data_IF_632495489852
#
_entry.id   IF_632495489852
#
_cell.length_a   1.000
_cell.length_b   1.000
_cell.length_c   1.000
_cell.angle_alpha   90.00
_cell.angle_beta   90.00
_cell.angle_gamma   90.00
#
_symmetry.space_group_name_H-M   'P 1'
#
loop_
_entity.id
_entity.type
_entity.pdbx_description
1 polymer ?
#
# COMPACT_ATOMS: atom_id res chain seq x y z
N UNK A 1 0.53 0.62 -10.04
CA UNK A 1 0.12 0.10 -9.04
C UNK A 1 0.25 -2.13 -9.58
N UNK A 2 1.23 -2.59 -9.30
CA UNK A 2 1.60 -3.88 -9.42
C UNK A 2 1.24 -4.93 -8.28
N UNK A 3 1.73 -6.36 -8.83
CA UNK A 3 1.75 -7.32 -8.13
C UNK A 3 2.20 -6.92 -6.55
N UNK A 4 1.39 -7.82 -5.52
CA UNK A 4 2.18 -7.29 -4.20
C UNK A 4 1.59 -5.82 -3.14
N UNK A 5 0.65 -5.17 -3.73
CA UNK A 5 0.60 -3.66 -2.97
C UNK A 5 0.65 -3.19 -3.60
N UNK A 6 1.95 -2.97 -4.52
CA UNK A 6 2.97 -1.67 -4.45
C UNK A 6 2.55 -0.61 -5.49
N UNK A 7 2.78 0.48 -5.15
CA UNK A 7 2.33 1.90 -6.32
C UNK A 7 3.56 2.79 -6.81
N UNK A 8 3.59 3.06 -7.22
CA UNK A 8 4.49 4.34 -7.79
C UNK A 8 3.84 5.28 -8.32
N UNK A 9 3.78 6.88 -7.71
CA UNK A 9 3.29 7.95 -8.33
C UNK A 9 4.04 8.66 -8.35
N UNK A 10 3.98 9.22 -9.55
CA UNK A 10 4.71 10.41 -10.65
C UNK A 10 3.58 11.53 -10.23
N UNK A 11 4.57 12.77 -9.92
CA UNK A 11 3.87 13.86 -9.90
C UNK A 11 3.87 14.58 -11.70
N UNK A 12 2.78 16.45 -11.24
CA UNK A 12 2.89 16.37 -12.99
C UNK A 12 3.64 17.13 -13.03
N UNK A 13 4.85 17.45 -12.20
CA UNK A 13 6.32 18.35 -12.31
C UNK A 13 7.34 17.53 -13.22
N UNK A 14 8.06 18.33 -13.85
CA UNK A 14 9.05 17.76 -15.17
C UNK A 14 10.41 18.73 -14.22
N UNK A 15 11.51 17.34 -14.78
CA UNK A 15 13.02 17.48 -14.72
C UNK A 15 13.22 17.69 -12.80
N UNK A 16 14.18 18.65 -12.85
CA UNK A 16 14.44 18.17 -11.04
C UNK A 16 13.33 18.66 -10.12
N UNK A 17 11.72 18.97 -10.52
CA UNK A 17 11.15 19.76 -9.81
C UNK A 17 10.16 18.41 -9.60
N UNK A 18 10.10 17.11 -10.63
CA UNK A 18 9.44 15.83 -9.99
C UNK A 18 9.58 15.47 -9.01
N UNK A 19 8.56 14.71 -8.70
CA UNK A 19 9.03 14.02 -7.53
C UNK A 19 7.99 12.65 -7.44
N UNK A 20 9.17 11.74 -7.35
CA UNK A 20 8.29 10.28 -7.43
C UNK A 20 8.29 9.55 -5.99
N UNK A 21 7.10 8.74 -5.52
CA UNK A 21 6.69 8.59 -4.44
C UNK A 21 6.51 6.72 -4.93
N UNK A 22 7.15 6.23 -3.74
CA UNK A 22 6.91 4.69 -3.90
C UNK A 22 5.79 4.60 -2.65
N UNK A 23 4.71 3.88 -2.80
CA UNK A 23 3.84 3.39 -1.54
C UNK A 23 4.11 1.95 -2.07
N UNK A 24 4.34 1.02 -0.54
CA UNK A 24 4.47 -0.02 -0.78
C UNK A 24 4.97 -0.85 -1.90
N UNK A 25 5.71 -1.83 -1.57
CA UNK A 25 7.11 -3.23 -2.46
C UNK A 25 6.35 -4.38 -2.47
N UNK A 26 5.35 -4.53 -1.97
CA UNK A 26 5.28 -6.31 -1.92
C UNK A 26 5.88 -7.17 -1.36
N UNK A 27 5.71 -8.27 -1.02
CA UNK A 27 6.25 -9.24 -0.93
C UNK A 27 7.73 -9.64 -1.35
N UNK A 28 7.56 -9.62 -2.91
CA UNK A 28 8.82 -10.43 -3.85
C UNK A 28 9.62 -9.33 -4.79
N UNK A 29 10.29 -9.69 -5.28
CA UNK A 29 10.91 -8.45 -6.65
C UNK A 29 9.89 -8.22 -6.77
N UNK A 30 9.26 -7.90 -6.78
CA UNK A 30 8.29 -7.55 -8.57
C UNK A 30 8.54 -6.21 -8.90
N UNK A 31 8.47 -5.41 -7.42
CA UNK A 31 8.59 -3.57 -7.56
C UNK A 31 9.82 -4.03 -7.69
N UNK A 32 11.11 -3.74 -7.06
CA UNK A 32 12.47 -4.11 -7.96
C UNK A 32 12.52 -4.09 -9.60
N UNK A 33 12.14 -5.46 -9.51
CA UNK A 33 12.49 -5.64 -10.93
C UNK A 33 11.50 -4.35 -12.16
N UNK A 34 10.56 -4.05 -11.99
CA UNK A 34 10.08 -2.91 -12.61
C UNK A 34 10.39 -1.93 -12.35
N UNK A 35 10.81 -1.51 -11.13
CA UNK A 35 11.85 -0.35 -11.07
C UNK A 35 13.32 -0.06 -12.00
N UNK A 36 13.64 -1.37 -11.92
CA UNK A 36 15.09 -2.01 -12.58
C UNK A 36 14.78 -1.96 -14.08
N UNK A 37 13.91 -2.16 -14.60
CA UNK A 37 13.58 -2.03 -16.13
C UNK A 37 13.10 -0.97 -16.74
N UNK A 38 12.40 0.30 -15.44
CA UNK A 38 11.49 1.40 -16.13
C UNK A 38 12.91 2.68 -16.28
N UNK A 39 13.93 2.16 -15.47
CA UNK A 39 14.78 3.04 -15.19
C UNK A 39 16.24 3.06 -15.14
N UNK A 40 15.92 1.90 -16.72
CA UNK A 40 17.58 1.12 -17.25
C UNK A 40 17.74 2.05 -18.53
N UNK A 41 19.08 2.35 -17.95
CA UNK A 41 19.96 3.75 -18.88
C UNK A 41 19.57 4.83 -19.00
N UNK A 42 18.50 5.61 -18.52
CA UNK A 42 18.83 6.82 -18.29
C UNK A 42 19.19 7.12 -17.03
N UNK A 43 19.12 6.51 -16.01
CA UNK A 43 20.06 7.03 -15.10
C UNK A 43 20.53 6.43 -14.25
N UNK A 44 21.88 6.24 -14.03
CA UNK A 44 22.68 5.49 -13.03
C UNK A 44 22.30 5.20 -11.36
N UNK A 45 22.36 6.56 -11.06
CA UNK A 45 21.03 6.43 -9.38
C UNK A 45 19.99 7.27 -9.84
N UNK A 46 19.18 7.16 -9.06
CA UNK A 46 17.74 7.90 -8.90
C UNK A 46 17.74 7.59 -7.74
N UNK A 47 17.47 9.11 -7.97
CA UNK A 47 16.75 9.63 -5.78
C UNK A 47 14.64 9.83 -6.04
N UNK A 48 14.64 8.91 -5.29
CA UNK A 48 13.03 9.12 -4.83
C UNK A 48 12.95 9.93 -4.14
N UNK A 49 11.40 10.96 -3.81
CA UNK A 49 11.09 11.96 -3.16
C UNK A 49 11.30 11.08 -1.89
N UNK A 50 10.26 9.89 -1.71
CA UNK A 50 9.67 9.24 -0.77
C UNK A 50 9.35 7.40 -0.95
N UNK A 51 9.88 7.17 0.13
CA UNK A 51 8.73 5.72 0.36
C UNK A 51 7.84 5.30 1.58
N UNK A 52 6.76 4.99 1.36
CA UNK A 52 5.76 4.84 2.10
C UNK A 52 5.72 3.64 2.11
N UNK A 53 6.07 3.13 3.40
CA UNK A 53 5.62 1.55 4.07
C UNK A 53 4.38 1.63 4.87
N UNK A 54 2.96 1.37 4.59
CA UNK A 54 2.06 2.03 4.89
C UNK A 54 1.47 0.76 6.42
N UNK A 55 1.95 0.03 6.33
CA UNK A 55 2.09 -1.12 7.49
C UNK A 55 3.49 -1.88 7.66
N UNK A 56 3.67 -2.86 9.14
CA UNK A 56 4.65 -4.15 8.75
C UNK A 56 4.15 -5.42 8.50
N UNK A 57 3.03 -5.52 7.47
CA UNK A 57 3.54 -6.63 6.87
C UNK A 57 3.93 -7.12 5.49
N UNK A 58 4.05 -8.22 5.27
CA UNK A 58 5.10 -8.49 4.79
C UNK A 58 4.99 -8.26 3.36
N UNK A 59 3.97 -8.64 2.89
CA UNK A 59 3.27 -8.54 1.51
C UNK A 59 2.91 -6.72 1.34
N UNK A 60 3.39 -5.86 1.99
CA UNK A 60 3.71 -4.45 1.79
C UNK A 60 4.96 -3.90 1.95
N UNK A 61 5.64 -4.68 2.79
CA UNK A 61 7.06 -3.86 3.06
C UNK A 61 8.71 -4.43 2.28
N UNK A 62 8.64 -6.03 1.88
CA UNK A 62 9.38 -7.23 2.24
C UNK A 62 10.15 -6.59 0.66
N UNK A 63 9.44 -6.63 -0.08
CA UNK A 63 9.89 -5.57 -1.31
C UNK A 63 10.58 -4.75 -1.55
N UNK A 64 10.67 -4.31 -0.53
CA UNK A 64 11.82 -3.01 -0.30
C UNK A 64 13.33 -3.49 0.04
N UNK A 65 12.95 -4.81 0.37
CA UNK A 65 14.59 -5.48 0.49
C UNK A 65 15.89 -4.87 -0.06
N UNK A 66 15.22 -5.54 -1.51
CA UNK A 66 15.98 -5.60 -2.71
C UNK A 66 16.31 -4.31 -3.25
N UNK A 67 15.26 -3.48 -3.28
CA UNK A 67 14.97 -2.03 -3.99
C UNK A 67 16.19 -0.98 -2.63
N UNK A 68 16.24 -1.34 -1.48
CA UNK A 68 17.22 -0.20 -0.50
C UNK A 68 18.66 -1.09 -1.07
N UNK A 69 18.65 -2.00 -1.16
CA UNK A 69 20.15 -2.98 -0.83
C UNK A 69 20.83 -2.30 -2.59
N UNK A 70 19.84 -2.26 -3.36
CA UNK A 70 20.06 -1.66 -4.84
C UNK A 70 20.91 -0.20 -4.87
N UNK A 71 22.08 -0.01 -5.13
CA UNK A 71 23.06 1.07 -4.96
C UNK A 71 22.43 1.99 -6.10
N UNK A 72 21.50 1.67 -6.96
CA UNK A 72 20.71 3.04 -8.01
C UNK A 72 19.44 3.32 -7.33
N UNK A 73 19.31 3.21 -5.90
CA UNK A 73 17.68 3.32 -5.75
C UNK A 73 18.36 4.44 -4.57
N UNK A 74 17.75 5.88 -4.11
CA UNK A 74 18.14 6.32 -3.07
C UNK A 74 16.41 6.91 -2.94
N UNK A 75 16.48 7.33 -1.13
CA UNK A 75 15.05 7.78 -0.69
C UNK A 75 15.62 9.12 0.23
N UNK A 76 14.49 10.21 -0.34
CA UNK A 76 14.58 11.32 0.65
C UNK A 76 14.20 11.38 1.99
N UNK A 77 12.81 10.50 2.24
CA UNK A 77 11.97 10.21 3.57
C UNK A 77 11.49 8.90 3.07
N UNK A 78 11.80 8.04 4.30
CA UNK A 78 11.16 6.32 4.58
C UNK A 78 10.12 7.06 5.29
N UNK A 79 8.44 6.68 5.04
CA UNK A 79 7.72 7.36 5.76
C UNK A 79 6.84 5.54 6.24
N UNK A 80 6.61 5.60 7.73
CA UNK A 80 5.69 4.51 7.98
C UNK A 80 4.58 5.02 8.93
N UNK A 81 3.73 4.38 9.20
CA UNK A 81 2.44 4.24 10.58
C UNK A 81 2.80 4.55 11.93
N UNK A 82 3.98 4.42 12.08
CA UNK A 82 4.87 4.46 13.48
C UNK A 82 4.57 3.02 14.41
N UNK A 83 3.66 2.05 13.95
CA UNK A 83 3.66 0.67 14.12
C UNK A 83 4.76 0.38 13.31
N UNK A 84 5.83 -0.30 14.17
CA UNK A 84 6.83 -0.89 13.75
C UNK A 84 7.22 -2.69 14.13
N UNK A 85 7.50 -3.65 13.48
CA UNK A 85 7.95 -4.99 14.42
C UNK A 85 9.29 -4.55 14.52
N UNK A 86 9.81 -4.80 16.25
CA UNK A 86 10.31 -4.70 16.79
C UNK A 86 11.80 -5.42 16.85
N UNK A 87 12.27 -5.92 16.79
CA UNK A 87 13.85 -7.05 16.61
C UNK A 87 13.19 -8.23 17.94
N UNK A 88 12.98 -8.08 19.39
CA UNK A 88 12.99 -8.42 20.19
C UNK A 88 11.14 -8.35 20.71
N UNK A 89 10.84 -9.06 21.35
CA UNK A 89 9.39 -9.39 22.21
C UNK A 89 8.39 -10.49 21.62
N UNK A 90 7.40 -10.29 21.52
CA UNK A 90 6.35 -11.80 21.00
C UNK A 90 5.08 -10.44 20.93
N UNK A 91 4.05 -10.80 19.75
CA UNK A 91 2.89 -10.58 19.55
C UNK A 91 3.10 -8.74 19.58
N UNK A 92 2.31 -8.07 20.31
CA UNK A 92 2.08 -6.98 20.42
C UNK A 92 2.89 -6.17 21.00
N UNK A 93 4.12 -6.46 21.77
CA UNK A 93 5.56 -6.51 22.22
C UNK A 93 6.48 -5.75 21.30
N UNK A 94 6.06 -6.34 20.12
CA UNK A 94 6.90 -6.13 18.74
C UNK A 94 6.44 -4.70 18.09
N UNK A 95 5.01 -4.89 18.63
CA UNK A 95 4.48 -3.39 18.22
C UNK A 95 4.92 -2.17 19.25
N UNK A 96 5.87 -2.44 20.35
CA UNK A 96 5.39 -0.86 20.87
C UNK A 96 4.36 -1.61 22.27
N UNK A 97 4.18 -2.31 22.56
CA UNK A 97 3.75 -2.62 23.69
C UNK A 97 1.78 -2.17 23.85
N UNK A 98 1.56 -3.26 24.61
CA UNK A 98 -0.35 -2.24 25.01
C UNK A 98 0.14 -1.61 26.00
N UNK A 99 -0.74 -0.34 26.16
CA UNK A 99 -1.04 0.41 27.25
C UNK A 99 -2.65 0.47 27.42
N UNK A 100 -3.43 1.05 28.60
CA UNK A 100 -4.62 0.60 28.91
C UNK A 100 -4.54 2.45 29.47
N UNK A 101 -5.92 2.61 28.72
CA UNK A 101 -6.04 4.02 29.20
C UNK A 101 -7.32 3.77 30.56
N UNK A 102 -7.02 4.86 31.41
CA UNK A 102 -7.06 4.12 33.25
C UNK A 102 -9.24 4.72 32.83
N UNK A 103 -9.19 6.21 32.18
CA UNK A 103 -10.16 6.78 32.19
C UNK A 103 -11.41 6.08 31.51
N UNK A 104 -10.85 5.68 30.28
CA UNK A 104 -12.01 5.02 29.26
C UNK A 104 -11.76 3.33 29.21
N UNK A 105 -10.68 2.28 29.83
CA UNK A 105 -10.28 1.11 29.47
C UNK A 105 -10.12 0.79 28.02
N UNK A 106 -9.88 1.54 27.57
CA UNK A 106 -9.52 1.18 25.60
C UNK A 106 -8.00 1.24 25.61
N UNK A 107 -7.33 0.01 25.11
CA UNK A 107 -5.88 -0.51 24.92
C UNK A 107 -5.60 0.01 23.85
N UNK A 108 -4.23 1.02 23.66
CA UNK A 108 -3.53 1.47 22.70
C UNK A 108 -1.73 0.71 22.90
N UNK A 109 -1.32 0.78 21.28
CA UNK A 109 -0.01 0.47 21.16
C UNK A 109 0.62 1.92 21.72
N UNK A 110 1.77 1.54 22.92
CA UNK A 110 2.19 2.72 24.02
C UNK A 110 3.40 2.99 23.17
N UNK A 111 4.18 2.57 22.35
CA UNK A 111 5.15 3.15 22.00
C UNK A 111 5.67 3.35 21.01
N UNK A 112 5.42 3.96 20.49
CA UNK A 112 5.22 4.29 18.55
C UNK A 112 6.68 4.88 18.10
N UNK A 113 7.31 4.46 16.79
CA UNK A 113 8.26 4.65 16.40
C UNK A 113 8.24 6.32 15.82
N UNK A 114 8.28 7.38 16.18
CA UNK A 114 8.16 8.43 15.78
C UNK A 114 9.25 9.28 14.72
N UNK A 115 10.38 8.72 14.88
CA UNK A 115 11.97 9.63 14.42
C UNK A 115 12.60 9.13 14.03
N UNK A 116 13.47 9.75 13.17
CA UNK A 116 14.71 9.02 12.69
C UNK A 116 15.38 8.47 13.65
N UNK A 117 15.71 9.21 14.60
CA UNK A 117 16.81 8.82 15.40
C UNK A 117 16.32 7.28 16.21
N UNK A 118 14.94 7.06 16.51
CA UNK A 118 14.30 6.09 17.24
C UNK A 118 14.35 4.84 15.89
N UNK A 119 14.33 5.14 14.95
CA UNK A 119 14.60 4.21 13.74
C UNK A 119 15.91 3.47 13.52
N UNK A 120 16.92 4.45 14.08
CA UNK A 120 18.65 4.48 13.68
C UNK A 120 18.81 3.46 15.47
N UNK A 121 18.39 3.52 16.28
CA UNK A 121 18.22 3.06 17.60
C UNK A 121 17.61 1.14 17.43
N UNK A 122 16.51 1.67 16.79
CA UNK A 122 16.03 0.02 16.59
C UNK A 122 16.85 -0.99 15.95
N UNK A 123 16.85 -0.35 15.06
CA UNK A 123 17.23 -1.28 13.95
C UNK A 123 18.74 -0.62 13.06
N UNK A 124 19.64 0.07 13.73
CA UNK A 124 20.57 0.93 13.27
C UNK A 124 21.98 -1.12 13.38
N UNK A 125 21.84 -1.80 14.46
CA UNK A 125 22.39 -2.46 15.03
C UNK A 125 22.44 -3.95 13.93
N UNK A 126 23.26 -4.39 12.95
CA UNK A 126 22.78 -5.47 12.51
C UNK A 126 22.98 -7.09 12.99
N UNK A 127 23.90 -6.81 14.56
CA UNK A 127 24.01 -7.87 14.90
C UNK A 127 22.58 -7.99 16.08
N UNK A 128 21.88 -6.99 16.25
CA UNK A 128 20.39 -7.15 16.94
C UNK A 128 19.08 -7.09 16.61
N UNK A 129 19.27 -7.30 15.17
CA UNK A 129 17.93 -7.60 14.30
C UNK A 129 16.79 -8.33 15.26
N UNK A 130 17.57 -9.54 15.14
CA UNK A 130 16.43 -10.69 15.41
C UNK A 130 16.43 -11.83 13.94
N UNK A 131 15.24 -12.33 14.30
CA UNK A 131 14.66 -13.25 13.18
C UNK A 131 13.57 -12.65 12.30
N UNK A 132 13.03 -11.90 12.45
CA UNK A 132 11.92 -11.16 12.02
C UNK A 132 12.52 -10.34 10.51
N UNK A 133 11.81 -10.21 9.34
CA UNK A 133 12.28 -9.48 8.16
C UNK A 133 11.77 -8.35 8.14
N UNK A 134 11.06 -7.76 9.27
CA UNK A 134 11.31 -6.37 9.05
C UNK A 134 12.41 -5.52 9.47
N UNK A 135 13.08 -6.06 10.85
CA UNK A 135 14.20 -5.65 10.91
C UNK A 135 14.80 -5.25 9.93
N UNK A 136 15.52 -6.78 9.30
CA UNK A 136 16.42 -6.32 8.04
C UNK A 136 16.09 -5.73 7.10
N UNK A 137 14.91 -5.43 6.58
CA UNK A 137 14.37 -4.44 5.44
C UNK A 137 14.47 -3.37 5.90
N UNK A 138 14.33 -2.77 7.37
CA UNK A 138 14.69 -1.51 8.02
C UNK A 138 16.45 -1.26 8.11
N UNK A 139 16.96 -2.34 8.48
CA UNK A 139 18.29 -2.15 8.42
C UNK A 139 19.06 -1.98 6.91
N UNK A 140 18.70 -2.50 5.89
CA UNK A 140 18.85 -2.37 4.55
C UNK A 140 18.75 -0.98 4.06
N UNK A 141 17.70 -0.45 4.32
CA UNK A 141 17.73 1.21 4.14
C UNK A 141 18.55 1.92 4.82
N UNK A 142 18.64 1.26 6.57
CA UNK A 142 19.58 2.25 6.89
C UNK A 142 21.16 2.37 6.69
N UNK A 143 21.78 1.12 5.82
CA UNK A 143 22.70 1.26 5.54
C UNK A 143 22.91 1.71 3.85
N UNK A 144 21.60 2.07 3.55
CA UNK A 144 21.66 3.20 1.99
C UNK A 144 21.68 3.90 1.93
N UNK A 145 23.45 4.97 2.01
CA UNK A 145 23.92 6.00 2.32
C UNK A 145 22.73 6.89 1.53
N UNK A 146 21.72 6.59 0.61
CA UNK A 146 20.98 7.21 -0.10
C UNK A 146 19.37 7.32 0.83
N UNK A 147 19.44 6.39 1.39
CA UNK A 147 17.80 7.23 2.32
C UNK A 147 18.65 8.07 3.37
N UNK A 148 17.92 9.38 3.28
CA UNK A 148 18.44 10.21 3.61
C UNK A 148 17.65 10.57 5.79
N UNK A 149 16.38 10.07 5.57
CA UNK A 149 15.50 9.92 6.58
C UNK A 149 14.43 8.60 7.04
N UNK A 150 13.99 8.95 7.65
CA UNK A 150 12.88 8.16 8.83
C UNK A 150 11.96 8.90 9.35
N UNK A 151 10.80 8.91 8.96
CA UNK A 151 9.50 9.42 9.80
C UNK A 151 8.24 8.61 10.21
N UNK A 152 7.50 8.74 11.25
CA UNK A 152 6.16 8.55 11.30
C UNK A 152 5.27 9.60 10.01
N UNK A 153 4.20 8.59 9.69
CA UNK A 153 3.24 9.40 8.58
C UNK A 153 2.31 9.06 9.50
N UNK A 154 1.10 10.25 9.72
CA UNK A 154 -0.15 9.83 10.37
C UNK A 154 -1.07 11.24 10.44
N UNK A 155 -2.23 11.19 10.83
CA UNK A 155 -3.37 12.54 11.07
C UNK A 155 -2.27 13.39 12.33
N UNK A 156 -1.34 12.90 12.48
CA UNK A 156 -0.65 13.95 13.74
C UNK A 156 0.67 14.12 13.34
N UNK A 157 1.58 13.60 12.64
CA UNK A 157 2.55 13.19 11.94
C UNK A 157 3.01 13.92 10.42
N UNK A 158 2.81 14.75 10.33
CA UNK A 158 2.94 15.25 9.05
C UNK A 158 2.98 16.87 8.64
N UNK A 159 2.99 17.62 7.65
CA UNK A 159 2.58 18.76 7.20
C UNK A 159 1.13 19.30 7.71
N UNK A 160 0.99 20.17 8.90
CA UNK A 160 -0.30 20.37 9.79
C UNK A 160 -0.56 21.76 9.10
N UNK A 161 -1.73 21.70 8.44
CA UNK A 161 -2.57 22.93 7.59
C UNK A 161 -3.89 22.98 8.40
N UNK A 162 -4.47 24.10 8.49
CA UNK A 162 -6.05 23.95 8.68
C UNK A 162 -6.90 23.02 9.85
N UNK A 163 -6.02 22.48 10.51
CA UNK A 163 -6.55 20.66 10.99
C UNK A 163 -6.45 19.98 10.55
N UNK A 164 -5.74 19.50 9.26
CA UNK A 164 -5.63 18.40 8.35
C UNK A 164 -3.72 17.90 8.40
N UNK A 165 -3.47 16.98 8.36
CA UNK A 165 -2.06 16.20 8.12
C UNK A 165 -2.04 16.43 6.46
N UNK A 166 -0.76 16.82 5.99
CA UNK A 166 -0.42 16.51 4.52
C UNK A 166 1.12 15.76 4.67
N UNK A 167 1.33 14.82 3.66
CA UNK A 167 2.65 14.43 3.47
C UNK A 167 3.48 15.54 3.62
N UNK A 168 4.93 15.71 4.07
CA UNK A 168 5.00 16.98 4.08
C UNK A 168 5.89 17.91 2.61
N UNK A 169 5.55 18.79 2.43
CA UNK A 169 6.05 19.02 0.88
C UNK A 169 4.48 19.73 0.35
N UNK A 170 3.67 18.54 0.76
CA UNK A 170 2.29 18.21 -0.44
C UNK A 170 1.05 19.03 0.29
N UNK A 171 1.43 19.62 0.98
CA UNK A 171 -0.01 20.44 1.56
C UNK A 171 -0.59 22.10 0.69
N UNK A 172 -1.58 22.34 0.62
CA UNK A 172 -1.97 23.34 -0.09
C UNK A 172 -1.11 24.26 -0.07
N UNK A 173 -0.57 25.05 1.00
CA UNK A 173 0.43 25.98 1.11
C UNK A 173 1.54 25.56 0.47
N UNK A 174 2.12 24.68 0.02
CA UNK A 174 3.07 24.45 -0.94
C UNK A 174 3.02 24.72 -2.51
N UNK A 175 1.88 25.52 -2.90
CA UNK A 175 0.88 26.13 -4.04
C UNK A 175 1.50 24.34 -5.62
N UNK A 176 1.59 23.38 -5.05
CA UNK A 176 1.70 22.49 -6.42
C UNK A 176 0.60 22.09 -7.27
N UNK A 177 -0.36 23.36 -7.15
CA UNK A 177 -2.09 22.77 -7.79
C UNK A 177 -2.41 21.31 -7.46
N UNK A 178 -1.87 20.43 -6.26
CA UNK A 178 -2.23 19.40 -5.97
C UNK A 178 -1.69 19.15 -4.71
N UNK A 179 -2.59 18.17 -3.74
CA UNK A 179 -2.06 17.57 -2.63
C UNK A 179 -2.25 16.30 -1.85
N UNK A 180 -1.49 15.71 -0.75
CA UNK A 180 -1.71 14.59 -0.33
C UNK A 180 -2.17 14.52 1.04
N UNK A 181 -3.04 14.33 1.22
CA UNK A 181 -3.41 13.98 2.63
C UNK A 181 -3.05 12.94 2.89
N UNK A 182 -2.71 12.99 4.57
CA UNK A 182 -2.94 11.75 5.64
C UNK A 182 -3.79 11.21 6.35
N UNK A 183 -4.86 10.34 6.01
CA UNK A 183 -6.17 10.19 6.12
C UNK A 183 -6.10 9.35 7.63
N UNK A 184 -5.09 8.22 7.51
CA UNK A 184 -4.52 7.59 9.05
C UNK A 184 -3.30 6.95 8.63
N UNK A 185 -2.69 6.15 10.46
CA UNK A 185 -3.18 6.24 11.09
C UNK A 185 -4.15 7.22 11.94
N UNK A 186 -4.72 6.97 12.51
CA UNK A 186 -5.42 8.06 13.62
C UNK A 186 -4.27 8.03 15.13
N UNK A 187 -4.34 9.55 15.32
CA UNK A 187 -3.13 9.72 16.45
C UNK A 187 -4.81 9.96 17.52
N UNK A 188 -4.27 8.90 19.00
CA UNK A 188 -5.16 9.20 19.85
C UNK A 188 -4.14 9.40 21.13
N UNK A 189 -3.97 11.15 21.36
CA UNK A 189 -2.98 11.10 22.22
C UNK A 189 -3.70 11.11 24.07
N UNK A 190 -2.24 10.50 24.90
CA UNK A 190 -2.85 10.56 26.19
C UNK A 190 -2.92 11.85 26.80
N UNK A 191 -3.24 12.02 28.09
CA UNK A 191 -3.24 13.37 28.74
C UNK A 191 -2.09 13.89 28.96
N UNK A 192 -0.72 13.19 28.74
CA UNK A 192 0.26 13.88 28.78
C UNK A 192 0.75 14.44 27.41
N UNK A 193 -0.29 14.20 25.85
CA UNK A 193 0.29 14.40 24.45
C UNK A 193 0.66 13.13 24.17
N UNK A 194 1.34 12.13 24.48
CA UNK A 194 2.27 11.05 24.02
C UNK A 194 1.29 10.58 23.11
N UNK A 195 1.85 10.58 21.46
CA UNK A 195 1.12 9.97 20.59
C UNK A 195 0.79 8.30 20.91
N UNK A 196 -0.37 8.24 20.47
CA UNK A 196 -0.70 6.43 20.96
C UNK A 196 -1.90 5.77 19.64
N UNK A 197 -1.99 4.84 19.22
CA UNK A 197 -2.74 4.22 17.98
C UNK A 197 -3.64 2.88 19.39
N UNK A 198 -4.54 3.28 18.41
CA UNK A 198 -5.91 1.69 19.52
C UNK A 198 -5.61 0.84 18.73
N UNK A 199 -5.41 -0.38 19.95
CA UNK A 199 -5.52 -1.64 19.67
C UNK A 199 -6.84 -2.57 19.28
N UNK A 200 -7.05 -2.43 17.71
CA UNK A 200 -7.91 -2.90 17.04
C UNK A 200 -7.59 -4.32 16.84
N UNK A 201 -9.23 -5.55 17.60
CA UNK A 201 -8.51 -7.04 17.39
C UNK A 201 -7.12 -7.44 17.36
N UNK A 202 -6.98 -8.09 17.01
CA UNK A 202 -5.67 -9.05 17.28
C UNK A 202 -4.53 -8.52 16.70
N UNK A 203 -3.04 -8.93 16.93
CA UNK A 203 -1.92 -8.84 16.37
C UNK A 203 -2.27 -8.43 14.75
N UNK A 204 -2.62 -9.18 13.96
CA UNK A 204 -2.66 -9.07 12.67
C UNK A 204 -3.22 -7.58 12.07
N UNK A 205 -4.92 -7.53 12.33
CA UNK A 205 -6.22 -6.27 12.60
C UNK A 205 -5.72 -5.84 12.89
N UNK A 206 -4.53 -5.25 14.51
CA UNK A 206 -3.87 -3.98 14.69
C UNK A 206 -2.83 -3.25 13.83
N UNK A 207 -1.92 -4.25 13.42
CA UNK A 207 -1.04 -3.88 12.29
C UNK A 207 -1.46 -3.17 10.86
N UNK A 208 -2.17 -3.74 10.53
CA UNK A 208 -3.44 -3.26 8.83
C UNK A 208 -3.88 -2.55 8.99
N UNK A 209 -4.99 -2.59 10.12
CA UNK A 209 -5.74 -1.15 10.66
C UNK A 209 -5.11 0.16 11.13
N UNK A 210 -3.63 0.32 10.75
CA UNK A 210 -3.25 1.19 11.33
C UNK A 210 -2.25 1.94 10.04
N UNK A 211 -2.38 1.12 9.05
CA UNK A 211 -2.49 1.71 7.75
C UNK A 211 -1.91 3.06 7.04
N UNK A 212 -1.03 3.41 7.27
CA UNK A 212 -1.00 5.12 6.47
C UNK A 212 -2.13 4.75 4.96
N UNK A 213 -2.82 5.79 5.15
CA UNK A 213 -4.18 5.98 4.42
C UNK A 213 -3.88 7.58 3.71
N UNK A 214 -3.72 7.38 2.39
CA UNK A 214 -2.95 8.71 1.52
C UNK A 214 -4.53 9.31 0.85
N UNK A 215 -4.91 10.65 0.73
CA UNK A 215 -5.80 10.94 -0.69
C UNK A 215 -4.97 12.03 -0.92
N UNK A 216 -5.04 11.46 -2.43
CA UNK A 216 -4.35 12.53 -3.62
C UNK A 216 -5.19 13.49 -3.93
N UNK A 217 -5.15 14.65 -4.27
CA UNK A 217 -6.22 15.94 -4.83
C UNK A 217 -5.40 16.97 -5.82
N UNK A 218 -6.00 16.60 -7.11
CA UNK A 218 -5.05 17.00 -7.92
C UNK A 218 -6.14 17.59 -9.34
N UNK A 219 -6.46 19.05 -8.83
CA UNK A 219 -8.34 19.86 -9.51
C UNK A 219 -8.98 19.13 -8.86
N UNK A 220 -9.92 18.79 -9.71
CA UNK A 220 -11.27 18.14 -9.41
C UNK A 220 -10.53 16.84 -9.03
N UNK A 221 -9.88 16.22 -9.86
CA UNK A 221 -9.59 14.69 -9.54
C UNK A 221 -8.93 14.30 -8.21
N UNK A 222 -9.44 13.03 -7.70
CA UNK A 222 -8.47 11.96 -6.40
C UNK A 222 -8.70 11.05 -6.51
N UNK A 223 -8.06 10.52 -5.64
CA UNK A 223 -7.41 9.28 -5.24
C UNK A 223 -7.19 9.05 -3.77
N UNK A 224 -7.72 7.68 -3.28
CA UNK A 224 -7.51 7.42 -1.86
C UNK A 224 -6.55 5.72 -2.15
N UNK A 225 -6.21 6.18 -1.27
CA UNK A 225 -4.84 4.37 -1.23
C UNK A 225 -5.54 4.11 0.13
N UNK A 226 -6.16 3.15 0.29
CA UNK A 226 -6.98 2.17 1.29
C UNK A 226 -6.41 1.62 2.10
N UNK A 227 -4.81 1.20 1.85
CA UNK A 227 -3.71 0.10 2.56
C UNK A 227 -4.90 -0.81 3.05
N UNK A 228 -4.32 -1.83 4.41
CA UNK A 228 -5.39 -2.63 4.65
C UNK A 228 -5.95 -2.04 5.54
N UNK A 229 -6.84 -1.08 5.86
CA UNK A 229 -8.13 -0.68 6.93
C UNK A 229 -8.79 -2.07 6.57
N UNK A 230 -9.37 -2.60 8.41
CA UNK A 230 -10.38 -3.81 8.70
C UNK A 230 -11.22 -2.82 8.53
N UNK A 231 -12.84 -3.68 9.08
CA UNK A 231 -13.73 -3.08 9.83
C UNK A 231 -13.64 -2.29 10.84
N UNK A 232 -12.76 -2.62 11.57
CA UNK A 232 -13.05 -1.46 13.00
C UNK A 232 -11.69 -0.19 12.70
N UNK A 233 -11.12 -0.49 11.99
CA UNK A 233 -9.93 0.99 11.47
C UNK A 233 -10.91 1.29 10.55
N UNK A 234 -12.15 0.98 9.48
CA UNK A 234 -12.80 1.89 8.86
C UNK A 234 -13.59 2.73 9.61
N UNK A 235 -14.26 2.04 10.84
CA UNK A 235 -15.10 2.82 11.85
C UNK A 235 -14.81 3.85 12.10
N UNK A 236 -13.67 3.69 12.72
CA UNK A 236 -12.70 4.86 13.34
C UNK A 236 -12.89 6.10 12.68
N UNK A 237 -12.14 5.91 11.37
CA UNK A 237 -12.14 7.01 10.03
C UNK A 237 -13.64 7.38 10.18
N UNK A 238 -14.85 6.71 9.84
CA UNK A 238 -16.23 7.04 10.01
C UNK A 238 -16.43 7.78 11.06
N UNK A 239 -16.19 7.45 12.24
CA UNK A 239 -16.04 7.59 13.37
C UNK A 239 -15.68 9.18 13.91
N UNK A 240 -14.59 9.69 12.87
CA UNK A 240 -13.17 10.59 13.45
C UNK A 240 -14.11 11.82 12.26
N UNK A 241 -14.36 11.29 11.14
CA UNK A 241 -14.67 12.24 10.32
C UNK A 241 -16.24 12.17 10.16
N UNK A 242 -17.22 11.77 10.89
CA UNK A 242 -18.73 11.86 11.09
C UNK A 242 -18.69 12.45 12.38
N UNK A 243 -17.71 13.06 12.98
CA UNK A 243 -17.91 13.65 14.28
C UNK A 243 -18.61 13.44 15.50
N UNK A 244 -18.07 11.59 15.54
CA UNK A 244 -18.77 10.83 16.52
C UNK A 244 -17.77 10.39 17.55
N UNK A 245 -17.23 11.86 18.20
CA UNK A 245 -16.42 11.56 19.64
C UNK A 245 -16.52 10.53 20.47
N UNK A 246 -18.51 10.51 20.70
CA UNK A 246 -18.77 9.23 21.65
C UNK A 246 -18.32 8.13 21.34
N UNK A 247 -18.44 7.55 20.12
CA UNK A 247 -18.11 6.11 19.71
C UNK A 247 -16.24 5.97 19.78
N UNK A 248 -15.61 7.04 19.47
CA UNK A 248 -13.70 6.88 19.78
C UNK A 248 -13.96 7.01 21.25
N UNK A 249 -14.27 7.57 22.12
CA UNK A 249 -14.08 7.54 23.91
C UNK A 249 -14.86 6.55 24.29
N UNK A 250 -15.73 5.89 23.76
CA UNK A 250 -16.55 4.76 24.56
C UNK A 250 -15.54 2.93 24.15
N UNK A 251 -15.27 2.45 25.10
CA UNK A 251 -14.95 0.99 25.05
C UNK A 251 -15.73 0.39 24.49
N UNK A 252 -15.79 0.10 23.50
CA UNK A 252 -16.42 -1.29 22.65
C UNK A 252 -17.26 -0.07 21.64
N UNK A 253 -17.18 1.16 21.51
CA UNK A 253 -17.65 1.89 20.59
C UNK A 253 -17.71 1.68 19.38
N UNK A 254 -16.29 0.82 18.87
CA UNK A 254 -16.73 0.69 17.42
C UNK A 254 -16.55 -0.72 17.20
N UNK A 255 -17.14 -1.16 17.47
CA UNK A 255 -17.83 -2.55 17.49
C UNK A 255 -18.65 -2.50 16.78
N UNK A 256 -19.55 -2.09 16.93
CA UNK A 256 -20.65 -1.42 16.02
C UNK A 256 -21.05 -0.27 15.11
N UNK A 257 -21.66 0.32 14.55
CA UNK A 257 -22.04 1.85 13.77
C UNK A 257 -23.22 1.74 14.67
N UNK A 258 -24.08 3.74 14.53
CA UNK A 258 -25.21 3.52 15.32
C UNK A 258 -26.24 2.66 15.10
N UNK A 259 -27.20 1.92 15.86
CA UNK A 259 -28.55 1.05 15.59
C UNK A 259 -29.23 1.94 14.24
N UNK A 260 -29.60 3.43 14.72
CA UNK A 260 -30.80 4.44 14.26
C UNK A 260 -30.11 4.34 12.67
N UNK A 261 -30.79 4.24 11.45
CA UNK A 261 -30.21 4.62 10.65
C UNK A 261 -29.78 6.11 10.21
N UNK A 262 -30.45 6.80 10.10
CA UNK A 262 -30.28 8.14 10.52
C UNK A 262 -29.18 8.35 10.91
N UNK A 263 -29.20 8.22 12.12
CA UNK A 263 -27.33 8.73 12.61
C UNK A 263 -26.68 8.05 11.90
N UNK A 264 -26.03 7.12 10.78
CA UNK A 264 -25.45 5.99 10.26
C UNK A 264 -25.11 7.02 9.30
N UNK A 265 -26.07 7.42 8.36
CA UNK A 265 -26.80 7.98 7.03
C UNK A 265 -26.01 9.35 7.60
N UNK A 266 -26.25 10.38 8.75
CA UNK A 266 -25.60 11.50 8.71
C UNK A 266 -23.76 11.33 9.14
N UNK A 267 -23.66 10.66 10.07
CA UNK A 267 -21.91 10.36 10.12
C UNK A 267 -20.89 9.56 8.58
N UNK A 268 -22.00 9.05 7.96
CA UNK A 268 -21.38 8.72 6.85
C UNK A 268 -21.49 10.00 6.01
N UNK A 269 -22.38 10.86 5.81
CA UNK A 269 -22.76 12.13 4.89
C UNK A 269 -21.43 13.44 5.63
N UNK A 270 -21.40 13.21 6.67
CA UNK A 270 -20.02 13.95 6.90
C UNK A 270 -18.66 13.47 6.75
N UNK A 271 -18.81 12.31 7.10
CA UNK A 271 -17.71 11.42 6.79
C UNK A 271 -16.90 11.71 5.42
N UNK A 272 -17.80 11.88 4.34
CA UNK A 272 -17.85 11.74 3.18
C UNK A 272 -17.36 13.02 2.54
N UNK A 273 -17.31 14.31 3.39
CA UNK A 273 -17.06 15.68 3.16
C UNK A 273 -15.22 15.36 3.06
N UNK A 274 -14.76 14.79 3.81
CA UNK A 274 -13.44 14.29 4.23
C UNK A 274 -12.72 13.13 2.76
N UNK A 275 -13.58 12.11 3.12
CA UNK A 275 -13.19 10.60 2.09
C UNK A 275 -13.49 10.87 0.95
N UNK A 276 -14.47 11.46 0.14
CA UNK A 276 -14.75 11.18 -1.44
C UNK A 276 -13.87 11.37 -1.86
N UNK A 277 -13.75 10.40 -2.96
CA UNK A 277 -12.64 10.11 -3.86
C UNK A 277 -12.89 9.54 -5.50
N UNK A 278 -12.65 9.77 -5.89
CA UNK A 278 -13.36 9.17 -7.89
C UNK A 278 -12.51 8.29 -7.73
N UNK A 279 -11.20 7.84 -7.58
CA UNK A 279 -10.46 6.13 -7.40
C UNK A 279 -10.17 5.86 -6.27
N UNK A 280 -10.56 4.43 -5.80
CA UNK A 280 -9.93 3.86 -4.69
C UNK A 280 -8.81 3.05 -4.91
N UNK A 281 -8.24 2.75 -4.30
CA UNK A 281 -7.68 1.43 -4.05
C UNK A 281 -7.91 0.97 -3.27
N UNK A 282 -8.60 -0.32 -3.49
CA UNK A 282 -9.73 -1.05 -2.40
C UNK A 282 -8.47 -1.62 -1.53
N UNK A 283 -9.00 -1.59 -0.02
CA UNK A 283 -8.46 -2.39 0.74
C UNK A 283 -7.85 -3.56 0.89
N UNK A 284 -6.82 -3.58 1.39
CA UNK A 284 -6.44 -4.77 2.02
C UNK A 284 -6.35 -6.24 0.63
N UNK A 285 -5.94 -6.02 -0.61
CA UNK A 285 -5.71 -6.68 -1.69
C UNK A 285 -6.62 -6.82 -2.39
N UNK A 286 -8.11 -6.41 -1.73
CA UNK A 286 -9.43 -7.13 -1.97
C UNK A 286 -9.87 -8.09 -1.41
N UNK A 287 -10.02 -7.88 0.21
CA UNK A 287 -10.49 -8.32 0.74
C UNK A 287 -12.22 -8.33 1.04
N UNK A 288 -12.65 -8.99 2.02
CA UNK A 288 -14.07 -9.29 2.14
C UNK A 288 -14.45 -8.16 3.18
N UNK A 289 -13.23 -7.58 3.89
CA UNK A 289 -13.20 -6.96 5.66
C UNK A 289 -13.60 -4.97 5.58
N UNK A 290 -14.23 -4.59 4.24
CA UNK A 290 -14.59 -3.60 3.95
C UNK A 290 -16.13 -2.92 3.82
N UNK A 291 -16.30 -2.30 4.64
CA UNK A 291 -17.96 -1.75 5.29
C UNK A 291 -18.32 -0.79 4.16
N UNK A 292 -19.37 -0.93 3.64
CA UNK A 292 -20.97 -0.42 3.14
C UNK A 292 -20.56 1.08 3.35
N UNK A 293 -20.55 1.42 4.67
CA UNK A 293 -20.71 2.21 5.14
C UNK A 293 -19.29 3.53 4.95
N UNK A 294 -18.16 2.69 4.95
CA UNK A 294 -17.03 3.46 4.33
C UNK A 294 -16.89 3.28 3.05
N UNK A 295 -16.98 2.21 2.34
CA UNK A 295 -17.65 2.72 1.07
C UNK A 295 -18.32 3.20 0.51
N UNK A 296 -19.50 3.68 0.88
CA UNK A 296 -20.63 4.94 0.61
C UNK A 296 -19.98 5.98 0.77
N UNK A 297 -18.98 6.38 2.41
CA UNK A 297 -18.52 7.50 2.67
C UNK A 297 -17.14 7.76 1.65
N UNK A 298 -16.71 7.06 0.88
CA UNK A 298 -15.47 7.32 -0.11
C UNK A 298 -16.39 7.57 -2.00
N UNK A 299 -17.13 7.00 -1.62
CA UNK A 299 -17.78 6.88 -2.98
C UNK A 299 -17.24 6.61 -4.50
N UNK A 300 -16.35 5.84 -4.56
CA UNK A 300 -15.25 5.72 -5.61
C UNK A 300 -16.36 5.55 -6.88
N UNK A 301 -15.64 6.42 -8.30
CA UNK A 301 -16.72 5.92 -9.53
C UNK A 301 -15.19 4.40 -10.23
N UNK A 302 -13.69 4.16 -9.70
CA UNK A 302 -13.42 3.65 -10.28
C UNK A 302 -12.79 3.17 -8.54
N UNK A 303 -13.04 1.23 -8.91
CA UNK A 303 -11.78 1.08 -7.87
C UNK A 303 -11.06 0.26 -8.93
N UNK A 304 -9.33 -0.03 -7.99
CA UNK A 304 -7.91 -0.51 -8.18
C UNK A 304 -8.18 -1.22 -7.13
N UNK A 305 -7.69 -2.59 -7.94
CA UNK A 305 -7.25 -3.87 -6.52
C UNK A 305 -6.16 -4.29 -6.79
N UNK A 306 -5.30 -4.35 -6.11
CA UNK A 306 -3.58 -4.67 -6.23
C UNK A 306 -3.31 -6.27 -5.52
N UNK A 307 -3.77 -7.35 -6.14
CA UNK A 307 -3.55 -8.81 -5.76
C UNK A 307 -2.61 -9.40 -6.60
N UNK A 308 -2.12 -10.22 -5.57
CA UNK A 308 -1.00 -11.36 -5.88
C UNK A 308 -1.79 -12.49 -6.24
N UNK A 309 -0.84 -13.55 -6.90
CA UNK A 309 -0.73 -15.00 -6.91
C UNK A 309 -0.53 -15.78 -5.25
N UNK A 310 -1.14 -15.63 -4.41
CA UNK A 310 -0.30 -16.32 -3.61
C UNK A 310 -1.78 -16.84 -3.13
N UNK A 311 -1.34 -18.41 -3.83
CA UNK A 311 -2.42 -19.91 -2.99
C UNK A 311 -3.05 -19.56 -1.81
N UNK A 312 -2.41 -18.97 -0.78
CA UNK A 312 -3.37 -19.11 0.72
C UNK A 312 -4.28 -18.04 0.78
N UNK A 313 -4.12 -17.08 -0.03
CA UNK A 313 -4.61 -15.85 0.14
C UNK A 313 -5.72 -15.47 -1.02
N UNK A 314 -6.75 -15.82 -1.55
CA UNK A 314 -7.60 -15.71 -2.51
C UNK A 314 -7.97 -14.53 -2.47
N UNK A 315 -7.30 -13.35 -3.12
CA UNK A 315 -8.19 -12.04 -3.63
C UNK A 315 -7.83 -11.65 -5.22
N UNK A 316 -8.68 -10.80 -5.37
CA UNK A 316 -10.02 -10.30 -4.77
C UNK A 316 -10.97 -11.64 -4.47
N UNK A 317 -11.71 -11.05 -3.23
CA UNK A 317 -13.28 -12.01 -3.17
C UNK A 317 -13.87 -11.41 -3.63
N UNK A 318 -14.94 -12.72 -4.53
CA UNK A 318 -16.13 -12.51 -4.88
C UNK A 318 -17.21 -11.60 -4.23
N UNK A 319 -17.15 -11.87 -3.01
CA UNK A 319 -18.40 -11.16 -2.50
C UNK A 319 -17.83 -9.24 -2.17
N UNK A 320 -16.80 -8.72 -2.34
CA UNK A 320 -16.41 -7.47 -2.85
C UNK A 320 -16.76 -7.57 -3.57
N UNK A 321 -16.20 -7.93 -5.11
CA UNK A 321 -16.57 -7.43 -6.56
C UNK A 321 -17.98 -7.02 -6.52
N UNK A 322 -18.89 -8.12 -6.10
CA UNK A 322 -19.83 -7.41 -5.86
C UNK A 322 -20.56 -6.09 -5.31
N UNK A 323 -19.83 -5.98 -3.88
CA UNK A 323 -20.11 -5.01 -3.18
C UNK A 323 -19.40 -3.68 -3.93
N UNK A 324 -18.86 -3.81 -4.70
CA UNK A 324 -18.06 -2.48 -5.47
C UNK A 324 -18.65 -2.30 -6.48
N UNK A 325 -19.20 -3.39 -7.13
CA UNK A 325 -20.23 -3.12 -7.94
C UNK A 325 -21.43 -2.75 -7.89
N UNK A 326 -22.36 -2.72 -6.48
CA UNK A 326 -23.49 -2.18 -5.87
C UNK A 326 -22.73 -0.74 -5.36
N UNK A 327 -21.70 -0.51 -4.83
CA UNK A 327 -21.71 0.36 -3.50
C UNK A 327 -20.93 1.49 -4.73
N UNK A 328 -19.97 1.34 -6.05
CA UNK A 328 -19.87 2.12 -6.87
C UNK A 328 -20.35 3.36 -7.45
N UNK A 329 -19.90 4.41 -7.19
CA UNK A 329 -20.62 5.99 -8.34
C UNK A 329 -20.82 5.67 -9.25
N UNK A 330 -22.19 5.93 -9.86
CA UNK A 330 -22.81 5.46 -11.15
C UNK A 330 -23.54 4.35 -11.45
N UNK A 331 -23.93 3.45 -12.58
CA UNK A 331 -24.53 2.48 -12.74
C UNK A 331 -23.65 1.66 -13.04
N UNK A 332 -22.50 1.33 -13.37
CA UNK A 332 -21.46 0.45 -13.79
C UNK A 332 -19.88 1.10 -13.25
N UNK A 333 -19.63 1.11 -11.88
CA UNK A 333 -18.29 1.54 -11.37
C UNK A 333 -17.14 0.50 -12.37
N UNK A 334 -15.98 1.20 -12.48
CA UNK A 334 -14.52 0.58 -13.42
C UNK A 334 -13.94 -0.01 -11.96
N UNK A 335 -13.88 -1.32 -11.71
CA UNK A 335 -13.02 -2.48 -11.27
C UNK A 335 -11.98 -3.05 -12.09
N UNK A 336 -10.89 -2.56 -11.79
CA UNK A 336 -9.61 -2.71 -12.36
C UNK A 336 -9.02 -3.56 -11.28
N UNK A 337 -8.66 -5.00 -11.94
CA UNK A 337 -7.34 -5.81 -10.85
C UNK A 337 -6.59 -6.23 -11.41
N UNK A 338 -5.52 -6.33 -10.94
CA UNK A 338 -4.11 -6.94 -11.34
C UNK A 338 -3.91 -7.92 -11.74
N UNK A 339 -4.95 -9.07 -11.00
CA UNK A 339 -5.22 -10.76 -10.72
C UNK A 339 -6.16 -10.90 -12.53
N UNK A 340 -7.02 -9.97 -12.37
CA UNK A 340 -7.75 -9.92 -14.01
C UNK A 340 -7.43 -9.41 -15.10
N UNK A 341 -6.20 -8.69 -14.78
CA UNK A 341 -6.04 -8.06 -16.17
C UNK A 341 -4.35 -9.04 -16.60
N UNK A 342 -3.95 -10.02 -15.68
CA UNK A 342 -2.71 -10.42 -16.06
C UNK A 342 -3.71 -12.23 -16.98
N UNK A 343 -4.72 -12.26 -16.58
CA UNK A 343 -5.46 -13.11 -17.03
C UNK A 343 -5.82 -13.67 -18.27
N UNK A 344 -5.38 -12.70 -19.12
CA UNK A 344 -4.86 -12.77 -20.70
C UNK A 344 -3.46 -12.89 -20.83
N UNK A 345 -3.12 -14.73 -21.67
CA UNK A 345 -2.18 -14.75 -22.50
C UNK A 345 -1.87 -13.69 -23.65
N UNK A 346 -0.80 -13.06 -23.06
CA UNK A 346 -0.21 -12.06 -24.77
C UNK A 346 0.40 -13.29 -25.91
N UNK A 347 1.68 -13.60 -25.39
CA UNK A 347 2.26 -14.74 -26.18
C UNK A 347 2.47 -15.74 -25.63
N UNK A 348 2.83 -17.20 -26.11
CA UNK A 348 3.57 -18.32 -25.58
C UNK A 348 5.18 -17.94 -26.71
N UNK A 349 6.18 -18.18 -25.73
CA UNK A 349 7.60 -18.02 -26.48
C UNK A 349 7.88 -19.58 -26.89
N UNK A 350 7.49 -19.22 -28.49
CA UNK A 350 8.01 -20.60 -28.93
C UNK A 350 9.53 -21.55 -29.50
N UNK A 351 10.68 -20.25 -28.84
CA UNK A 351 11.96 -20.36 -29.35
C UNK A 351 11.90 -20.94 -27.99
N UNK A 352 11.53 -20.88 -27.38
CA UNK A 352 12.02 -21.07 -25.34
C UNK A 352 10.84 -22.85 -25.49
N UNK A 353 10.43 -22.69 -25.88
CA UNK A 353 9.40 -23.96 -25.65
C UNK A 353 10.51 -25.13 -26.94
N UNK A 354 11.15 -24.48 -28.02
CA UNK A 354 11.63 -25.47 -29.27
C UNK A 354 13.13 -25.35 -28.51
N UNK A 355 13.81 -24.90 -27.50
CA UNK A 355 15.11 -24.77 -26.99
C UNK A 355 14.88 -25.47 -25.68
N UNK A 356 13.81 -25.81 -24.98
CA UNK A 356 13.73 -27.08 -24.01
C UNK A 356 13.40 -28.46 -24.93
N UNK A 357 12.21 -28.41 -25.60
CA UNK A 357 12.71 -30.14 -25.83
C UNK A 357 13.72 -30.47 -26.80
N UNK A 358 15.04 -29.52 -27.39
CA UNK A 358 16.55 -29.88 -27.54
C UNK A 358 16.99 -30.21 -26.59
N UNK A 359 16.44 -29.62 -25.45
CA UNK A 359 17.67 -30.07 -24.32
C UNK A 359 17.25 -31.24 -23.70
N UNK A 360 16.13 -31.46 -23.82
CA UNK A 360 15.20 -32.97 -23.28
C UNK A 360 15.86 -33.83 -24.14
N UNK A 361 15.78 -34.15 -25.42
CA UNK A 361 16.70 -34.55 -26.17
C UNK A 361 17.86 -34.94 -25.97
N UNK A 362 18.84 -34.18 -25.93
CA UNK A 362 20.15 -34.07 -25.49
C UNK A 362 20.44 -34.62 -24.37
N UNK A 363 19.54 -34.27 -23.03
CA UNK A 363 19.33 -35.32 -22.17
C UNK A 363 19.35 -36.68 -21.83
N UNK A 364 18.43 -36.95 -23.29
CA UNK A 364 17.84 -38.39 -23.32
C UNK A 364 19.18 -39.26 -23.76
N UNK A 365 20.21 -38.31 -24.65
CA UNK A 365 21.07 -39.41 -25.82
C UNK A 365 22.00 -39.54 -25.09
N UNK A 366 22.78 -38.29 -24.16
CA UNK A 366 23.98 -38.51 -23.55
C UNK A 366 24.26 -37.65 -22.18
N UNK A 367 23.18 -37.38 -21.10
CA UNK A 367 23.47 -35.95 -20.22
C UNK A 367 23.78 -35.81 -19.27
N UNK A 368 24.69 -35.17 -18.47
CA UNK A 368 25.10 -34.74 -17.32
C UNK A 368 23.92 -34.59 -16.46
N UNK A 369 25.00 -33.90 -15.27
CA UNK A 369 23.93 -33.60 -13.71
C UNK A 369 23.96 -31.94 -14.29
N UNK A 370 24.57 -31.44 -14.69
CA UNK A 370 24.42 -29.96 -15.46
C UNK A 370 23.29 -30.05 -16.55
N UNK A 371 23.36 -30.43 -16.99
CA UNK A 371 22.15 -30.42 -18.95
C UNK A 371 21.04 -30.73 -17.45
N UNK A 372 20.75 -31.80 -16.57
CA UNK A 372 19.30 -32.24 -15.90
C UNK A 372 19.26 -31.10 -14.76
N UNK A 373 20.38 -30.18 -14.77
CA UNK A 373 19.57 -28.88 -14.05
C UNK A 373 19.32 -27.85 -15.26
N UNK A 374 19.94 -27.55 -15.58
CA UNK A 374 19.27 -26.65 -16.50
C UNK A 374 17.81 -26.91 -17.38
N UNK A 375 17.23 -28.47 -17.67
CA UNK A 375 16.39 -28.84 -18.38
C UNK A 375 15.52 -28.57 -16.86
N UNK A 376 15.71 -28.52 -15.31
CA UNK A 376 14.64 -28.36 -14.77
C UNK A 376 14.49 -26.93 -14.45
N UNK A 377 15.58 -26.36 -14.63
CA UNK A 377 15.26 -24.86 -14.62
C UNK A 377 14.67 -24.33 -15.48
N UNK A 378 14.68 -24.85 -17.12
CA UNK A 378 13.80 -24.14 -18.18
C UNK A 378 12.23 -25.01 -17.70
N UNK A 379 12.37 -26.48 -17.38
CA UNK A 379 10.66 -26.27 -16.71
C UNK A 379 10.43 -25.66 -15.58
N UNK A 380 11.30 -25.26 -14.83
CA UNK A 380 10.44 -24.32 -13.50
C UNK A 380 10.45 -22.59 -13.99
N UNK A 381 10.58 -22.66 -15.29
CA UNK A 381 10.26 -20.88 -15.86
C UNK A 381 9.13 -21.64 -16.79
N UNK A 382 8.87 -22.61 -17.74
CA UNK A 382 7.86 -22.91 -18.46
C UNK A 382 6.87 -23.49 -17.71
N UNK A 383 6.74 -23.99 -16.71
CA UNK A 383 5.74 -24.43 -15.90
C UNK A 383 5.60 -23.59 -14.91
N UNK A 384 5.94 -21.99 -14.69
CA UNK A 384 5.43 -20.87 -14.14
C UNK A 384 4.11 -20.79 -15.46
N UNK A 385 3.01 -20.88 -14.35
CA UNK A 385 2.00 -20.34 -14.60
C UNK A 385 1.29 -19.43 -15.36
N UNK A 386 0.23 -19.09 -15.90
CA UNK A 386 0.04 -17.45 -16.34
C UNK A 386 0.72 -16.18 -15.71
N UNK A 387 1.28 -16.72 -15.03
CA UNK A 387 1.49 -15.62 -13.79
C UNK A 387 3.06 -14.70 -13.86
N UNK A 388 3.83 -15.24 -14.80
CA UNK A 388 4.68 -14.03 -15.00
C UNK A 388 4.48 -12.98 -15.91
N UNK A 389 3.27 -12.51 -16.70
CA UNK A 389 3.02 -11.26 -16.72
C UNK A 389 2.30 -10.43 -15.57
N UNK A 390 3.09 -10.01 -15.40
CA UNK A 390 2.65 -8.88 -14.07
C UNK A 390 1.42 -7.81 -14.56
N UNK A 391 0.51 -7.78 -13.77
CA UNK A 391 -0.88 -7.09 -14.29
C UNK A 391 -0.63 -5.39 -13.45
N UNK A 392 -0.04 -4.64 -14.54
CA UNK A 392 0.07 -3.30 -13.64
C UNK A 392 -0.92 -2.23 -14.10
N UNK A 393 -1.80 -1.63 -13.64
CA UNK A 393 -2.64 -0.51 -13.51
C UNK A 393 -2.20 0.70 -13.35
N UNK A 394 -1.88 1.32 -14.52
CA UNK A 394 -1.35 2.85 -15.09
C UNK A 394 -3.24 3.92 -15.02
N UNK A 395 -3.04 4.34 -14.26
CA UNK A 395 -4.02 5.74 -13.79
C UNK A 395 -2.77 6.86 -14.16
N UNK A 396 -3.42 7.87 -15.27
CA UNK A 396 -3.15 8.96 -15.88
C UNK A 396 -4.28 9.87 -15.90
N UNK A 397 -4.08 11.35 -15.18
CA UNK A 397 -5.07 12.19 -15.35
C UNK A 397 -4.33 13.61 -15.33
N UNK A 398 -5.06 14.52 -15.90
CA UNK A 398 -4.63 15.97 -16.04
C UNK A 398 -5.33 17.13 -14.95
N UNK A 399 -6.04 16.19 -13.75
CA UNK A 399 -7.02 16.57 -12.64
C UNK A 399 -7.97 17.78 -13.08
N UNK A 400 -8.64 17.00 -14.45
CA UNK A 400 -9.83 18.20 -14.98
C UNK A 400 -11.06 17.58 -14.53
N UNK A 401 -11.05 16.34 -14.71
CA UNK A 401 -12.16 15.34 -14.75
C UNK A 401 -12.74 15.07 -13.53
N UNK A 402 -14.07 15.33 -13.32
CA UNK A 402 -15.25 15.66 -12.21
C UNK A 402 -15.92 14.72 -12.40
N UNK A 403 -17.01 14.00 -13.86
CA UNK A 403 -17.88 13.77 -13.70
C UNK A 403 -17.40 12.55 -14.37
N UNK A 404 -18.36 11.38 -14.55
CA UNK A 404 -19.03 10.13 -15.03
C UNK A 404 -18.45 9.49 -16.25
N UNK A 405 -17.81 9.95 -17.54
CA UNK A 405 -17.33 9.38 -18.56
C UNK A 405 -15.77 9.03 -18.37
N UNK A 406 -15.82 8.06 -17.66
CA UNK A 406 -14.39 7.51 -17.60
C UNK A 406 -14.60 6.78 -19.43
N UNK A 407 -14.03 7.67 -20.06
CA UNK A 407 -13.74 7.55 -21.25
C UNK A 407 -12.79 6.33 -21.84
N UNK A 408 -12.70 5.03 -21.89
CA UNK A 408 -12.40 3.86 -21.79
C UNK A 408 -11.36 4.08 -22.55
N UNK A 409 -11.11 5.08 -23.26
CA UNK A 409 -9.84 5.48 -24.01
C UNK A 409 -8.38 6.03 -22.68
N UNK A 410 -9.00 7.02 -21.78
CA UNK A 410 -8.21 7.67 -21.04
C UNK A 410 -7.89 6.70 -19.63
N UNK A 411 -8.91 5.65 -19.60
CA UNK A 411 -8.60 4.73 -18.41
C UNK A 411 -8.43 3.43 -19.04
N UNK A 412 -8.05 3.21 -19.91
CA UNK A 412 -8.06 1.94 -21.07
C UNK A 412 -7.16 2.33 -22.04
N UNK A 413 -6.29 3.21 -21.86
CA UNK A 413 -4.38 1.87 -23.00
C UNK A 413 -3.84 0.98 -21.41
N UNK A 414 -4.68 -0.19 -20.66
CA UNK A 414 -3.42 -1.03 -20.75
C UNK A 414 -3.21 -1.67 -22.40
N UNK A 415 -2.09 -0.64 -22.65
CA UNK A 415 -0.92 -1.62 -23.38
C UNK A 415 -0.42 -2.43 -22.20
N UNK A 416 -1.10 -3.75 -22.49
CA UNK A 416 -0.21 -5.12 -22.64
C UNK A 416 0.76 -4.91 -23.64
N UNK A 417 1.69 -3.52 -22.97
CA UNK A 417 3.12 -4.08 -23.84
C UNK A 417 3.61 -4.88 -22.82
N UNK A 418 3.77 -6.64 -23.47
CA UNK A 418 4.80 -6.70 -23.01
C UNK A 418 5.75 -6.02 -24.21
N UNK A 419 6.46 -5.44 -23.29
CA UNK A 419 7.99 -5.41 -23.43
C UNK A 419 8.82 -6.66 -23.13
N UNK A 420 8.69 -7.52 -24.09
CA UNK A 420 9.80 -8.78 -23.96
C UNK A 420 10.95 -7.85 -23.81
N UNK A 421 11.62 -8.00 -22.71
CA UNK A 421 12.92 -7.46 -22.14
C UNK A 421 14.04 -8.11 -22.85
#
# INVERSE_FOLDING_TARGET
MGQGDGAVLFTPERDANERVILIDAGEGDEMHRFLAGRFKGVQTRFQFHAAVLTHPDQDHYAGFESIFNDPRFGFGTVYHSGVVERPEGTQFEKLGGKVKDPATGIEYLGQLAESNEEMLQLFGDPDALGRGRYPRVINAAIRNNDVLNFAMLSTAHGQSENGRSYLPGFAPSNARGYSIEVIAPVVEPDAAGQARLRVSGDYGETKNGHSVVLRLVFGAFSVLFGGDLNARAERLLLAKYGDRPDLIGTKGGLDALPAAAAERQQMVAKARARLQSDVMKVCHHGATDVTDEFLDAVKPASFVISSGDNEGHVHPRPDLLGRLGRMGRGASPVILSTELQRSTRATEDEKLVKALNQQIETYRLSGSAADKAAVDASIALLARDNVDVYGAIYLKTDGQQRDGSVDGSLVGRAAAQAVGF
#
